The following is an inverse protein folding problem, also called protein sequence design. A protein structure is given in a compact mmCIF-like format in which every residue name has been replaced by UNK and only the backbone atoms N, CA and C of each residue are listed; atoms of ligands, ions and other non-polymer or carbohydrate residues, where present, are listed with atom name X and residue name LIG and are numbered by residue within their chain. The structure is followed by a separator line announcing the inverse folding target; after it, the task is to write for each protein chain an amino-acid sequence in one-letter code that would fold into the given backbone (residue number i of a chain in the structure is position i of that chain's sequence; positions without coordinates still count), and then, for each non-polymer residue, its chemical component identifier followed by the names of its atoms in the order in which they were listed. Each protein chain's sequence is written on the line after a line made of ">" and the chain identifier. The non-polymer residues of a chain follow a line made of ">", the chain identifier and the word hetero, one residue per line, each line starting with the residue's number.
data_IF_192003537950
#
_entry.id   IF_192003537950
#
_cell.length_a   1.000
_cell.length_b   1.000
_cell.length_c   1.000
_cell.angle_alpha   90.00
_cell.angle_beta   90.00
_cell.angle_gamma   90.00
#
_symmetry.space_group_name_H-M   'P 1'
#
loop_
_entity.id
_entity.type
_entity.pdbx_description
1 polymer ?
#
# COMPACT_ATOMS: atom_id res chain seq x y z
N UNK A 1 -1.24 -41.81 -18.76
CA UNK A 1 -0.31 -41.92 -18.01
C UNK A 1 -0.09 -40.19 -17.46
N UNK A 2 -0.54 -40.09 -16.25
CA UNK A 2 -0.15 -40.84 -14.98
C UNK A 2 1.16 -40.77 -14.35
N UNK A 3 2.02 -40.30 -13.03
CA UNK A 3 3.33 -40.31 -12.82
C UNK A 3 4.42 -39.37 -13.04
N UNK A 4 4.98 -38.54 -12.41
CA UNK A 4 4.85 -38.41 -11.01
C UNK A 4 5.91 -37.19 -10.99
N UNK A 5 5.28 -36.23 -9.92
CA UNK A 5 6.68 -36.55 -8.36
C UNK A 5 5.97 -35.62 -7.39
N UNK A 6 6.06 -35.93 -6.30
CA UNK A 6 5.48 -35.42 -5.00
C UNK A 6 6.65 -34.96 -4.26
N UNK A 7 6.52 -34.04 -3.36
CA UNK A 7 7.59 -34.10 -2.14
C UNK A 7 9.24 -33.55 -2.41
N UNK A 8 9.29 -31.92 -2.03
CA UNK A 8 9.17 -31.39 -0.66
C UNK A 8 10.69 -31.18 -0.53
N UNK A 9 10.65 -30.31 0.42
CA UNK A 9 11.68 -29.42 0.72
C UNK A 9 12.96 -29.34 0.90
N UNK A 10 13.38 -27.78 0.51
CA UNK A 10 14.25 -27.14 1.68
C UNK A 10 13.51 -26.10 2.25
N UNK A 11 13.17 -26.27 3.58
CA UNK A 11 13.03 -25.29 4.49
C UNK A 11 13.74 -24.10 4.71
N UNK A 12 13.48 -23.08 5.52
CA UNK A 12 14.19 -22.39 6.11
C UNK A 12 14.26 -20.68 5.29
N UNK A 13 13.82 -19.92 5.49
CA UNK A 13 13.19 -18.81 6.30
C UNK A 13 11.78 -18.37 6.20
N UNK A 14 11.73 -17.52 7.68
CA UNK A 14 10.02 -17.51 8.04
C UNK A 14 10.04 -15.51 7.50
N UNK A 15 9.19 -15.39 6.60
CA UNK A 15 8.75 -14.16 6.25
C UNK A 15 8.50 -13.89 4.39
N UNK A 16 7.19 -13.73 4.39
CA UNK A 16 6.83 -12.87 3.40
C UNK A 16 7.47 -13.03 2.27
N UNK A 17 7.16 -14.02 1.42
CA UNK A 17 7.09 -13.87 -0.17
C UNK A 17 5.71 -14.67 -0.84
N UNK A 18 4.75 -14.78 -0.60
CA UNK A 18 3.20 -15.02 -1.07
C UNK A 18 3.54 -13.70 -2.18
N UNK A 19 4.17 -14.57 -3.32
CA UNK A 19 3.96 -14.67 -4.58
C UNK A 19 2.97 -15.01 -5.69
N UNK A 20 1.73 -14.75 -5.36
CA UNK A 20 0.62 -15.58 -5.83
C UNK A 20 -0.80 -14.45 -5.59
N UNK A 21 -0.95 -13.93 -6.60
CA UNK A 21 -2.18 -13.33 -7.46
C UNK A 21 -3.46 -14.00 -6.95
N UNK A 22 -3.53 -12.91 -6.36
CA UNK A 22 -5.73 -12.65 -6.29
C UNK A 22 -5.92 -11.35 -6.90
N UNK A 23 -6.50 -11.08 -8.00
CA UNK A 23 -7.35 -9.64 -8.55
C UNK A 23 -6.23 -9.34 -8.23
N UNK A 24 -6.02 -8.31 -9.66
CA UNK A 24 -4.86 -7.30 -9.55
C UNK A 24 -6.03 -5.91 -9.83
N UNK A 25 -6.91 -5.54 -8.48
CA UNK A 25 -7.52 -4.23 -8.83
C UNK A 25 -5.68 -3.68 -7.56
N UNK A 26 -5.13 -2.69 -8.61
CA UNK A 26 -4.15 -2.15 -7.63
C UNK A 26 -4.59 -1.16 -6.63
N UNK A 27 -5.11 -1.65 -5.37
CA UNK A 27 -5.41 -0.81 -4.67
C UNK A 27 -4.77 0.38 -4.15
N UNK A 28 -3.84 0.55 -5.23
CA UNK A 28 -3.33 2.28 -5.75
C UNK A 28 -4.74 3.12 -6.50
N UNK A 29 -5.39 2.27 -7.47
CA UNK A 29 -6.51 3.29 -7.69
C UNK A 29 -7.73 3.54 -7.16
N UNK A 30 -7.78 3.11 -5.62
CA UNK A 30 -8.57 3.59 -4.88
C UNK A 30 -8.59 4.08 -3.29
N UNK A 31 -7.34 3.97 -3.26
CA UNK A 31 -6.07 4.60 -2.41
C UNK A 31 -5.86 5.89 -2.41
N UNK A 32 -5.94 5.97 -4.05
CA UNK A 32 -5.23 7.39 -4.78
C UNK A 32 -6.48 8.55 -4.48
N UNK A 33 -7.41 8.40 -4.87
CA UNK A 33 -8.35 9.27 -4.67
C UNK A 33 -8.33 9.93 -3.22
N UNK A 34 -8.16 8.69 -2.53
CA UNK A 34 -8.37 9.51 -0.81
C UNK A 34 -7.33 10.24 -0.01
N UNK A 35 -6.57 9.51 -0.50
CA UNK A 35 -4.98 10.08 -0.67
C UNK A 35 -5.21 11.64 -0.87
N UNK A 36 -5.35 11.65 -2.27
CA UNK A 36 -5.05 12.69 -3.18
C UNK A 36 -5.79 13.44 -2.55
N UNK A 37 -6.83 13.65 -1.61
CA UNK A 37 -7.97 14.44 -1.15
C UNK A 37 -7.04 14.90 0.26
N UNK A 38 -6.51 14.06 0.73
CA UNK A 38 -6.41 14.60 2.73
C UNK A 38 -4.69 14.96 1.98
N UNK A 39 -4.06 14.76 1.15
CA UNK A 39 -2.89 15.80 0.91
C UNK A 39 -3.77 17.00 0.48
N UNK A 40 -4.08 17.19 -0.62
CA UNK A 40 -4.91 18.63 -0.31
C UNK A 40 -5.42 19.09 0.75
N UNK A 41 -6.14 18.63 1.76
CA UNK A 41 -6.95 19.24 2.66
C UNK A 41 -5.45 19.67 3.88
N UNK A 42 -4.65 18.82 3.68
CA UNK A 42 -3.36 19.35 4.40
C UNK A 42 -2.44 20.64 3.86
N UNK A 43 -2.64 20.77 2.35
CA UNK A 43 -1.91 21.86 1.95
C UNK A 43 -0.61 21.37 1.03
N UNK A 44 -0.89 19.99 1.26
CA UNK A 44 0.42 19.27 0.35
C UNK A 44 -0.01 18.46 -1.16
N UNK A 45 -0.18 19.02 -2.11
CA UNK A 45 -0.71 18.72 -3.27
C UNK A 45 0.02 18.24 -4.34
N UNK A 46 1.37 19.16 -3.58
CA UNK A 46 2.84 18.84 -4.72
C UNK A 46 3.03 17.16 -4.52
N UNK A 47 2.58 16.69 -3.30
CA UNK A 47 3.17 15.59 -2.99
C UNK A 47 2.52 14.64 -4.11
N UNK A 48 1.49 14.72 -4.38
CA UNK A 48 0.63 14.18 -5.32
C UNK A 48 1.01 14.11 -6.83
N UNK A 49 1.71 14.96 -6.77
CA UNK A 49 2.41 14.95 -8.10
C UNK A 49 4.03 14.68 -8.02
N UNK A 50 4.61 15.02 -7.16
CA UNK A 50 6.16 14.43 -6.45
C UNK A 50 6.16 13.98 -5.23
N UNK A 51 5.76 11.94 -4.90
CA UNK A 51 5.87 11.51 -3.74
C UNK A 51 7.24 11.57 -3.29
N UNK A 52 8.58 11.81 -3.71
CA UNK A 52 9.62 11.98 -2.78
C UNK A 52 9.30 13.64 -2.49
N UNK A 53 8.72 14.53 -2.87
CA UNK A 53 8.86 15.80 -1.99
C UNK A 53 8.67 15.56 -0.13
N UNK A 54 9.44 16.62 0.27
CA UNK A 54 10.49 16.05 1.24
C UNK A 54 9.06 16.70 2.45
N UNK A 55 7.96 16.02 3.17
CA UNK A 55 7.40 15.92 4.36
C UNK A 55 7.87 15.91 5.90
N UNK A 56 7.05 17.17 6.56
CA UNK A 56 7.95 17.47 8.03
C UNK A 56 6.78 15.91 8.70
N UNK A 57 7.32 15.95 10.31
CA UNK A 57 6.61 15.10 11.12
C UNK A 57 5.37 15.40 11.19
N UNK A 58 4.87 16.48 11.15
CA UNK A 58 3.77 17.48 11.73
C UNK A 58 2.36 16.82 10.66
N UNK A 59 2.90 17.29 9.27
CA UNK A 59 2.32 16.89 7.76
C UNK A 59 1.74 15.08 7.56
N UNK A 60 2.53 14.57 7.82
CA UNK A 60 2.72 13.27 7.93
C UNK A 60 2.22 12.50 8.98
N UNK A 61 1.92 12.98 10.24
CA UNK A 61 0.87 12.54 10.90
C UNK A 61 -0.89 13.44 10.67
N UNK A 62 -0.72 14.56 10.24
CA UNK A 62 -1.90 14.98 9.71
C UNK A 62 -2.50 14.12 8.74
N UNK A 63 -1.65 13.71 7.66
CA UNK A 63 -1.97 12.95 6.50
C UNK A 63 -2.54 11.00 7.47
N UNK A 64 -1.97 11.31 8.28
CA UNK A 64 -2.07 9.55 8.58
C UNK A 64 -3.47 9.41 9.61
N UNK A 65 -3.82 10.89 10.06
CA UNK A 65 -5.04 11.13 10.64
C UNK A 65 -5.94 11.40 10.03
N UNK A 66 -6.30 12.19 8.79
CA UNK A 66 -7.44 12.59 7.91
C UNK A 66 -7.48 10.72 7.30
N UNK A 67 -6.40 9.89 6.61
CA UNK A 67 -6.74 8.48 6.21
C UNK A 67 -7.30 7.59 7.03
N UNK A 68 -6.89 7.76 8.89
CA UNK A 68 -7.30 6.96 9.47
C UNK A 68 -9.36 7.58 10.00
N UNK A 69 -9.59 8.67 9.69
CA UNK A 69 -11.09 9.06 9.98
C UNK A 69 -11.94 8.53 8.81
N UNK A 70 -11.19 8.91 7.29
CA UNK A 70 -11.78 7.99 6.73
C UNK A 70 -12.22 6.46 6.35
N UNK A 71 -11.12 6.15 6.71
CA UNK A 71 -10.98 4.41 6.62
C UNK A 71 -12.03 3.99 8.26
N UNK A 72 -12.61 5.29 8.79
CA UNK A 72 -13.81 4.88 9.95
C UNK A 72 -14.80 4.79 9.73
N UNK A 73 -14.99 5.58 8.66
CA UNK A 73 -16.51 5.82 7.72
C UNK A 73 -17.17 4.91 7.25
#
# INVERSE_FOLDING_TARGET
>A
MMRAFFVASCAMLPGCNALGSSGAGSPDAEVRPGLASCLVSIGRPDVVADPGAAMSNTEIAALLDCTAERASR
#
